data_IF_400928598902
#
_entry.id   IF_400928598902
#
_cell.length_a   1.000
_cell.length_b   1.000
_cell.length_c   1.000
_cell.angle_alpha   90.00
_cell.angle_beta   90.00
_cell.angle_gamma   90.00
#
_symmetry.space_group_name_H-M   'P 1'
#
loop_
_entity.id
_entity.type
_entity.pdbx_description
1 polymer ?
#
# COMPACT_ATOMS: atom_id res chain seq x y z
N UNK A 1 -13.00 -66.88 36.84
CA UNK A 1 -14.21 -66.62 35.40
C UNK A 1 -13.73 -65.31 35.10
N UNK A 2 -13.30 -65.61 33.70
CA UNK A 2 -13.20 -64.47 32.78
C UNK A 2 -12.54 -63.76 32.94
N UNK A 3 -11.41 -63.18 32.65
CA UNK A 3 -10.57 -62.68 31.49
C UNK A 3 -11.30 -61.64 30.54
N UNK A 4 -10.65 -60.24 30.18
CA UNK A 4 -10.26 -59.98 29.45
C UNK A 4 -9.39 -58.65 29.18
N UNK A 5 -8.41 -59.02 28.80
CA UNK A 5 -7.15 -57.81 28.29
C UNK A 5 -7.24 -57.87 26.97
N UNK A 6 -7.07 -56.55 26.44
CA UNK A 6 -7.48 -56.11 25.11
C UNK A 6 -6.98 -54.48 25.05
N UNK A 7 -5.83 -54.95 24.29
CA UNK A 7 -4.40 -53.43 23.83
C UNK A 7 -6.10 -53.00 22.52
N UNK A 8 -5.71 -51.45 22.70
CA UNK A 8 -6.01 -50.81 21.36
C UNK A 8 -5.07 -49.63 21.68
N UNK A 9 -3.40 -50.09 20.13
CA UNK A 9 -3.33 -49.74 19.12
C UNK A 9 -3.80 -48.49 18.92
N UNK A 10 -2.64 -47.58 18.13
CA UNK A 10 -2.50 -46.49 18.25
C UNK A 10 -3.30 -45.82 17.26
N UNK A 11 -3.96 -44.70 16.85
CA UNK A 11 -4.27 -44.46 15.82
C UNK A 11 -3.40 -42.70 15.59
N UNK A 12 -2.58 -42.91 14.75
CA UNK A 12 -2.01 -41.41 14.30
C UNK A 12 -2.70 -40.37 13.43
N UNK A 13 -3.62 -40.26 14.32
CA UNK A 13 -4.31 -38.55 13.44
C UNK A 13 -3.37 -37.93 12.57
N UNK A 14 -3.45 -37.97 11.21
CA UNK A 14 -2.49 -36.95 10.11
C UNK A 14 -3.66 -35.85 10.18
N UNK A 15 -2.95 -34.81 10.67
CA UNK A 15 -3.61 -33.25 10.89
C UNK A 15 -3.40 -32.97 8.65
N UNK A 16 -5.13 -33.29 8.69
CA UNK A 16 -4.70 -32.54 7.25
C UNK A 16 -5.14 -31.16 8.23
N UNK A 17 -4.07 -30.23 7.35
CA UNK A 17 -3.83 -28.72 6.86
C UNK A 17 -5.28 -28.23 6.74
N UNK A 18 -7.02 -28.33 7.86
CA UNK A 18 -8.12 -27.78 7.46
C UNK A 18 -7.89 -26.49 7.11
N UNK A 19 -8.34 -25.97 5.94
CA UNK A 19 -8.67 -24.36 5.47
C UNK A 19 -9.21 -23.62 6.71
N UNK A 20 -8.56 -22.19 6.72
CA UNK A 20 -9.26 -21.33 7.49
C UNK A 20 -9.98 -20.88 7.17
N UNK A 21 -10.74 -20.64 8.00
CA UNK A 21 -12.15 -19.45 7.43
C UNK A 21 -12.36 -19.05 6.57
N UNK A 22 -13.38 -19.09 6.07
CA UNK A 22 -13.37 -18.35 4.37
C UNK A 22 -12.95 -16.61 4.85
N UNK A 23 -12.25 -16.41 3.81
CA UNK A 23 -11.84 -15.36 3.09
C UNK A 23 -13.05 -14.74 2.71
N UNK A 24 -13.72 -13.35 2.17
CA UNK A 24 -14.41 -13.07 1.50
C UNK A 24 -14.21 -14.00 -0.09
N UNK A 25 -15.10 -14.21 -0.52
CA UNK A 25 -14.86 -14.76 -2.20
C UNK A 25 -14.26 -14.12 -3.25
N UNK A 26 -12.42 -14.15 -2.43
CA UNK A 26 -11.54 -13.32 -3.73
C UNK A 26 -11.28 -14.00 -4.45
N UNK A 27 -11.38 -14.00 -5.89
CA UNK A 27 -10.67 -14.69 -6.64
C UNK A 27 -9.18 -14.32 -7.16
N UNK A 28 -8.80 -13.35 -6.88
CA UNK A 28 -7.60 -13.08 -6.28
C UNK A 28 -6.71 -13.08 -5.39
N UNK A 29 -5.57 -13.57 -5.18
CA UNK A 29 -4.68 -13.51 -3.46
C UNK A 29 -3.58 -13.29 -4.06
N UNK A 30 -2.58 -12.41 -3.78
CA UNK A 30 -1.10 -12.08 -3.88
C UNK A 30 -0.75 -12.82 -2.53
N UNK A 31 0.56 -12.73 -2.38
CA UNK A 31 1.42 -12.85 -1.29
C UNK A 31 2.45 -12.49 -1.72
N UNK A 32 3.34 -11.55 -0.59
CA UNK A 32 4.28 -10.81 -0.41
C UNK A 32 5.12 -11.54 0.82
N UNK A 33 6.60 -12.13 0.32
CA UNK A 33 6.99 -12.46 1.59
C UNK A 33 8.37 -11.82 1.64
N UNK A 34 8.62 -11.63 2.45
CA UNK A 34 9.49 -10.52 3.15
C UNK A 34 10.76 -11.16 4.14
N UNK A 35 10.90 -12.94 3.60
CA UNK A 35 11.62 -13.80 4.70
C UNK A 35 13.14 -13.62 4.69
N UNK A 36 13.25 -12.86 2.81
CA UNK A 36 14.56 -12.90 3.18
C UNK A 36 15.27 -11.14 2.91
N UNK A 37 15.40 -10.00 3.81
CA UNK A 37 15.15 -8.86 3.46
C UNK A 37 16.48 -8.36 2.87
N UNK A 38 17.69 -9.59 3.44
CA UNK A 38 19.20 -8.78 2.93
C UNK A 38 19.11 -8.82 1.42
N UNK A 39 18.22 -9.29 0.41
CA UNK A 39 17.96 -9.94 -0.78
C UNK A 39 17.94 -8.11 -1.54
N UNK A 40 17.12 -7.28 -0.98
CA UNK A 40 16.10 -5.86 -1.55
C UNK A 40 15.11 -6.76 -2.71
N UNK A 41 15.28 -8.09 -2.44
CA UNK A 41 14.09 -8.62 -3.35
C UNK A 41 12.76 -8.78 -2.69
N UNK A 42 11.23 -8.53 -3.31
CA UNK A 42 10.38 -8.56 -2.54
C UNK A 42 9.83 -9.80 -2.81
N UNK A 43 9.33 -11.02 -2.61
CA UNK A 43 8.91 -12.27 -3.85
C UNK A 43 7.63 -12.17 -3.58
N UNK A 44 7.38 -11.82 -4.53
CA UNK A 44 5.27 -12.10 -5.23
C UNK A 44 4.59 -12.88 -5.86
N UNK A 45 3.50 -14.05 -5.09
CA UNK A 45 2.94 -14.87 -5.71
C UNK A 45 1.26 -14.17 -5.56
N UNK A 46 0.78 -14.20 -7.49
CA UNK A 46 -0.62 -14.22 -7.48
C UNK A 46 -1.33 -15.62 -7.96
N UNK A 47 -1.89 -15.71 -6.98
CA UNK A 47 -2.96 -16.84 -7.23
C UNK A 47 -4.24 -16.02 -8.14
N UNK A 48 -4.70 -16.40 -9.43
CA UNK A 48 -5.73 -16.31 -10.18
C UNK A 48 -6.90 -17.25 -10.13
N UNK A 49 -8.07 -17.27 -9.91
CA UNK A 49 -8.86 -18.25 -9.71
C UNK A 49 -9.88 -17.96 -10.73
N UNK A 50 -10.79 -18.78 -11.10
CA UNK A 50 -12.22 -18.77 -12.23
C UNK A 50 -11.45 -18.58 -13.52
N UNK A 51 -10.29 -18.51 -14.18
CA UNK A 51 -9.74 -18.54 -15.38
C UNK A 51 -10.59 -19.34 -16.49
N UNK A 52 -11.16 -18.00 -17.29
CA UNK A 52 -12.15 -18.87 -18.53
C UNK A 52 -10.83 -18.71 -19.61
N UNK A 53 -10.27 -19.96 -19.88
CA UNK A 53 -9.59 -19.98 -21.20
C UNK A 53 -9.84 -19.60 -22.26
N UNK A 54 -10.92 -19.13 -22.50
CA UNK A 54 -11.76 -19.08 -23.66
C UNK A 54 -11.30 -17.32 -24.26
N UNK A 55 -10.74 -16.73 -23.23
CA UNK A 55 -10.16 -15.59 -23.24
C UNK A 55 -8.86 -15.59 -23.14
N UNK A 56 -8.34 -14.07 -23.88
CA UNK A 56 -6.76 -14.04 -23.60
C UNK A 56 -6.79 -13.54 -21.79
N UNK A 57 -5.71 -14.52 -21.10
CA UNK A 57 -5.16 -14.19 -20.06
C UNK A 57 -4.00 -13.47 -20.21
N UNK A 58 -4.12 -11.72 -19.70
CA UNK A 58 -3.14 -11.30 -19.67
C UNK A 58 -3.08 -10.49 -18.40
N UNK A 59 -1.66 -9.68 -18.21
CA UNK A 59 -1.14 -9.47 -16.71
C UNK A 59 -0.38 -8.28 -17.34
N UNK A 60 -0.62 -7.02 -16.47
CA UNK A 60 0.33 -5.82 -16.68
C UNK A 60 0.37 -5.31 -15.29
N UNK A 61 1.97 -5.00 -15.32
CA UNK A 61 1.98 -3.85 -14.44
C UNK A 61 1.86 -2.43 -14.65
N UNK A 62 1.49 -1.51 -13.68
CA UNK A 62 1.22 -0.35 -14.04
C UNK A 62 2.61 0.28 -14.30
N UNK A 63 2.30 1.57 -14.98
CA UNK A 63 3.58 2.23 -15.50
C UNK A 63 3.63 3.53 -14.91
N UNK A 64 2.83 4.08 -13.51
CA UNK A 64 2.35 4.74 -13.09
C UNK A 64 1.83 4.75 -11.86
N UNK A 65 1.59 5.86 -11.03
CA UNK A 65 1.02 5.67 -9.66
C UNK A 65 -0.34 7.08 -9.51
N UNK A 66 -1.08 6.98 -9.48
CA UNK A 66 -2.24 8.07 -8.78
C UNK A 66 -1.32 8.86 -7.62
N UNK A 67 -1.63 10.46 -7.98
CA UNK A 67 -0.67 11.15 -7.35
C UNK A 67 0.48 11.25 -7.81
N UNK A 68 0.98 11.25 -8.70
CA UNK A 68 2.50 10.89 -8.92
C UNK A 68 2.16 10.96 -10.91
N UNK A 69 1.91 12.04 -11.36
CA UNK A 69 2.09 11.92 -13.09
C UNK A 69 3.03 12.21 -13.81
N UNK A 70 3.77 10.99 -13.75
CA UNK A 70 4.57 10.57 -14.65
C UNK A 70 5.31 8.92 -14.92
N UNK A 71 5.41 8.54 -15.72
CA UNK A 71 5.75 7.01 -15.91
C UNK A 71 7.09 7.13 -15.78
N UNK A 72 6.64 5.74 -15.19
CA UNK A 72 7.95 5.02 -14.93
C UNK A 72 7.83 3.77 -14.73
N UNK A 73 9.12 3.19 -15.35
CA UNK A 73 9.31 1.69 -16.14
C UNK A 73 9.56 0.61 -14.73
N UNK A 74 8.46 0.70 -13.65
CA UNK A 74 8.33 -0.13 -12.73
C UNK A 74 8.63 -1.90 -12.88
N UNK A 75 8.03 -2.00 -14.14
CA UNK A 75 8.68 -3.59 -14.64
C UNK A 75 9.93 -3.49 -14.76
N UNK A 76 11.03 -3.09 -15.32
CA UNK A 76 12.39 -2.89 -15.01
C UNK A 76 12.88 -3.56 -13.72
N UNK A 77 12.03 -3.52 -12.47
CA UNK A 77 12.24 -4.20 -10.96
C UNK A 77 12.22 -6.04 -11.37
N UNK A 78 10.97 -6.18 -12.09
CA UNK A 78 10.76 -7.46 -12.32
C UNK A 78 11.43 -8.37 -12.77
N UNK A 79 11.60 -9.53 -11.67
CA UNK A 79 12.68 -10.36 -12.27
C UNK A 79 11.94 -11.97 -12.20
N UNK A 80 12.47 -12.90 -12.89
CA UNK A 80 12.22 -14.11 -12.72
C UNK A 80 10.08 -14.50 -12.51
N UNK A 81 10.05 -14.21 -13.51
CA UNK A 81 8.46 -14.60 -13.49
C UNK A 81 8.05 -16.06 -14.27
N UNK A 82 7.47 -16.45 -13.11
CA UNK A 82 7.44 -17.89 -13.72
C UNK A 82 5.56 -18.13 -13.41
N UNK A 83 5.04 -19.10 -14.36
CA UNK A 83 3.48 -19.29 -14.32
C UNK A 83 3.37 -20.63 -14.70
N UNK A 84 2.40 -20.62 -13.32
CA UNK A 84 1.58 -21.98 -13.23
C UNK A 84 0.45 -22.70 -13.11
N UNK A 85 0.11 -23.89 -13.29
CA UNK A 85 -0.91 -24.28 -13.27
C UNK A 85 -1.54 -24.77 -11.24
N UNK A 86 -2.73 -25.32 -11.17
CA UNK A 86 -2.61 -25.75 -9.79
C UNK A 86 -2.39 -26.76 -9.44
N UNK A 87 -1.93 -27.84 -10.70
CA UNK A 87 -0.91 -28.74 -10.34
C UNK A 87 0.24 -28.44 -10.50
N UNK A 88 0.56 -27.58 -10.78
CA UNK A 88 2.34 -26.96 -10.70
C UNK A 88 2.88 -27.04 -12.28
N UNK A 89 2.00 -27.68 -12.94
CA UNK A 89 2.15 -27.18 -14.26
C UNK A 89 2.96 -26.02 -15.34
N UNK A 90 3.76 -25.93 -16.07
CA UNK A 90 4.54 -24.93 -16.22
C UNK A 90 3.54 -24.30 -17.33
N UNK A 91 2.81 -22.73 -17.29
CA UNK A 91 2.20 -22.14 -18.54
C UNK A 91 3.34 -21.02 -19.20
N UNK A 92 3.26 -21.11 -20.48
CA UNK A 92 3.37 -20.83 -21.15
C UNK A 92 3.42 -19.25 -21.04
N UNK A 93 4.42 -18.40 -21.49
CA UNK A 93 3.68 -16.64 -21.34
C UNK A 93 4.53 -16.20 -22.50
N UNK A 94 4.32 -14.62 -22.98
CA UNK A 94 5.11 -14.08 -23.56
C UNK A 94 4.86 -12.50 -23.10
N UNK A 95 5.96 -12.16 -23.16
CA UNK A 95 6.10 -10.58 -23.16
C UNK A 95 5.64 -9.87 -24.27
N UNK A 96 4.11 -9.22 -24.03
CA UNK A 96 4.30 -8.52 -25.70
C UNK A 96 4.73 -7.30 -25.58
N UNK A 97 5.00 -6.15 -24.67
CA UNK A 97 5.68 -4.72 -24.13
C UNK A 97 6.50 -5.05 -23.18
N UNK A 98 6.86 -3.92 -22.65
CA UNK A 98 7.42 -3.61 -21.53
C UNK A 98 6.75 -3.81 -20.23
N UNK A 99 5.47 -3.60 -20.14
CA UNK A 99 4.78 -3.87 -18.84
C UNK A 99 3.40 -4.98 -18.92
N UNK A 100 3.27 -5.48 -20.22
CA UNK A 100 2.53 -6.56 -20.48
C UNK A 100 2.77 -8.06 -20.71
N UNK A 101 2.26 -8.64 -19.95
CA UNK A 101 2.72 -10.33 -20.11
C UNK A 101 1.25 -11.32 -20.46
N UNK A 102 1.09 -11.88 -21.96
CA UNK A 102 0.22 -12.87 -22.42
C UNK A 102 0.35 -14.18 -21.82
N UNK A 103 -0.41 -15.11 -21.25
CA UNK A 103 -0.44 -15.88 -20.71
C UNK A 103 -1.05 -16.91 -21.19
N UNK A 104 0.14 -18.02 -21.99
CA UNK A 104 -0.74 -18.72 -23.13
C UNK A 104 -1.12 -19.93 -22.91
N UNK A 105 -2.13 -20.45 -21.90
CA UNK A 105 -2.93 -21.28 -21.08
C UNK A 105 -2.82 -22.20 -22.47
N UNK A 106 -2.95 -23.57 -21.86
CA UNK A 106 -3.40 -24.81 -22.95
C UNK A 106 -4.62 -24.75 -23.42
N UNK A 107 -4.87 -24.52 -24.69
CA UNK A 107 -7.09 -24.62 -24.35
C UNK A 107 -7.48 -26.15 -24.60
N UNK A 108 -6.16 -26.87 -24.32
CA UNK A 108 -6.51 -28.47 -24.54
C UNK A 108 -6.60 -29.04 -23.11
N UNK A 109 -6.07 -28.53 -22.52
CA UNK A 109 -6.07 -28.59 -20.67
C UNK A 109 -7.41 -29.10 -20.23
N UNK A 110 -8.02 -29.88 -19.22
CA UNK A 110 -9.25 -29.89 -18.62
C UNK A 110 -9.42 -29.64 -17.62
N UNK A 111 -8.63 -28.83 -16.94
CA UNK A 111 -9.12 -28.19 -15.78
C UNK A 111 -7.90 -27.28 -15.56
N UNK A 112 -7.79 -25.91 -15.27
CA UNK A 112 -7.44 -24.87 -15.53
C UNK A 112 -7.85 -23.47 -14.49
N UNK A 113 -8.66 -23.47 -13.28
CA UNK A 113 -9.28 -23.06 -12.91
C UNK A 113 -8.52 -22.18 -11.91
N UNK A 114 -7.27 -22.48 -11.54
CA UNK A 114 -6.22 -21.25 -11.15
C UNK A 114 -5.10 -21.11 -12.03
N UNK A 115 -4.35 -20.37 -11.73
CA UNK A 115 -3.14 -19.74 -12.57
C UNK A 115 -2.39 -19.20 -11.59
N UNK A 116 -1.65 -19.55 -11.18
CA UNK A 116 -0.21 -19.05 -10.01
C UNK A 116 0.97 -18.40 -10.90
N UNK A 117 1.22 -17.24 -10.82
CA UNK A 117 2.09 -16.39 -10.83
C UNK A 117 3.19 -16.06 -10.09
N UNK A 118 4.56 -16.23 -9.65
CA UNK A 118 5.68 -16.24 -8.97
C UNK A 118 6.54 -15.11 -9.54
N UNK A 119 7.17 -13.96 -9.24
CA UNK A 119 7.78 -13.10 -9.57
C UNK A 119 9.01 -12.52 -8.37
N UNK A 120 10.02 -12.15 -8.65
CA UNK A 120 10.87 -10.80 -7.39
C UNK A 120 10.76 -9.63 -8.21
N UNK A 121 11.05 -8.64 -7.56
CA UNK A 121 11.19 -7.10 -7.53
C UNK A 121 12.25 -7.00 -6.72
N UNK A 122 13.14 -6.28 -7.61
CA UNK A 122 14.53 -5.31 -7.07
C UNK A 122 13.81 -4.33 -6.30
N UNK A 123 13.83 -3.97 -4.81
CA UNK A 123 13.29 -3.09 -3.71
C UNK A 123 14.26 -2.41 -3.15
N UNK A 124 15.12 -1.33 -3.49
CA UNK A 124 16.25 -0.67 -3.14
C UNK A 124 16.01 0.81 -3.39
N UNK A 125 14.97 1.85 -3.93
CA UNK A 125 14.87 2.55 -3.69
C UNK A 125 13.74 3.43 -3.09
N UNK A 126 14.57 4.12 -2.45
CA UNK A 126 13.34 4.89 -1.16
C UNK A 126 12.73 5.80 -1.68
N UNK A 127 11.66 5.69 -2.36
CA UNK A 127 10.95 7.09 -2.33
C UNK A 127 9.45 6.86 -1.93
N UNK A 128 8.38 7.75 -1.70
CA UNK A 128 7.32 7.69 -1.65
C UNK A 128 6.38 7.09 -2.34
N UNK A 129 6.51 6.45 -3.78
CA UNK A 129 6.33 6.37 -5.15
C UNK A 129 7.17 4.60 -5.43
N UNK A 130 7.94 4.38 -5.10
CA UNK A 130 8.92 2.94 -5.33
C UNK A 130 8.72 2.32 -4.27
N UNK A 131 9.72 0.66 -4.25
CA UNK A 131 9.87 -0.37 -3.09
C UNK A 131 11.44 -0.08 -2.95
N UNK A 132 11.58 -0.04 -1.10
CA UNK A 132 12.52 0.02 -0.44
C UNK A 132 12.52 -1.55 0.28
N UNK A 133 13.23 -2.40 0.42
CA UNK A 133 13.49 -3.59 1.47
C UNK A 133 15.25 -3.74 2.12
N UNK A 134 15.40 -3.60 3.03
CA UNK A 134 16.75 -3.86 3.90
C UNK A 134 16.19 -4.69 5.34
N UNK A 135 17.01 -4.67 5.76
CA UNK A 135 17.13 -5.73 7.00
C UNK A 135 16.20 -5.11 8.22
N UNK A 136 15.77 -3.43 8.10
CA UNK A 136 15.06 -2.74 9.08
C UNK A 136 13.59 -2.88 8.81
N UNK A 137 13.47 -2.68 7.48
CA UNK A 137 11.78 -2.43 6.93
C UNK A 137 11.93 -3.02 5.17
N UNK A 138 10.55 -3.14 4.89
CA UNK A 138 10.15 -3.40 3.12
C UNK A 138 9.11 -2.11 3.36
N UNK A 139 9.19 -1.17 2.90
CA UNK A 139 8.18 -0.09 2.44
C UNK A 139 8.30 -1.02 0.95
N UNK A 140 6.60 -0.80 0.24
CA UNK A 140 6.04 -1.06 -1.20
C UNK A 140 4.92 -0.15 -1.65
N UNK A 141 4.80 0.28 -2.65
CA UNK A 141 3.72 0.83 -3.24
C UNK A 141 3.38 0.08 -4.22
N UNK A 142 1.67 -0.12 -4.12
CA UNK A 142 0.89 -1.08 -4.78
C UNK A 142 1.36 -1.58 -6.24
N UNK A 143 1.88 -0.22 -6.82
CA UNK A 143 1.36 0.54 -8.03
C UNK A 143 3.00 -0.21 -8.90
N UNK A 144 3.72 -0.31 -8.04
CA UNK A 144 5.14 -0.37 -8.16
C UNK A 144 5.85 -1.99 -7.84
N UNK A 145 4.09 -3.26 -7.31
CA UNK A 145 4.41 -3.89 -6.52
C UNK A 145 3.61 -5.13 -7.22
N UNK A 146 2.56 -4.84 -7.78
CA UNK A 146 1.39 -5.87 -7.81
C UNK A 146 1.24 -6.01 -9.34
N UNK A 147 1.36 -6.77 -10.10
CA UNK A 147 0.76 -7.38 -11.36
C UNK A 147 -0.81 -7.31 -11.60
N UNK A 148 -1.44 -6.55 -12.37
CA UNK A 148 -2.88 -6.93 -12.24
C UNK A 148 -3.76 -7.66 -13.69
N UNK A 149 -4.47 -8.24 -13.38
CA UNK A 149 -5.36 -8.72 -14.56
C UNK A 149 -6.05 -8.10 -15.21
N UNK A 150 -5.39 -7.91 -16.25
CA UNK A 150 -6.43 -7.27 -17.26
C UNK A 150 -7.82 -7.66 -17.37
N UNK A 151 -8.93 -6.60 -17.33
CA UNK A 151 -10.48 -6.92 -17.03
C UNK A 151 -11.03 -7.46 -15.59
N UNK A 152 -9.90 -7.60 -14.78
CA UNK A 152 -10.55 -7.73 -13.33
C UNK A 152 -10.35 -7.10 -12.27
N UNK A 153 -9.93 -5.83 -12.84
CA UNK A 153 -9.37 -4.92 -11.72
C UNK A 153 -10.13 -4.84 -10.63
N UNK A 154 -12.31 -4.70 -10.70
CA UNK A 154 -12.93 -4.29 -9.84
C UNK A 154 -13.04 -5.88 -9.17
N UNK A 155 -12.51 -6.76 -9.17
CA UNK A 155 -12.71 -7.99 -8.21
C UNK A 155 -12.22 -8.03 -6.72
N UNK A 156 -13.16 -8.01 -6.00
CA UNK A 156 -12.56 -8.44 -4.43
C UNK A 156 -11.22 -9.33 -4.42
N UNK A 157 -10.38 -8.97 -3.39
CA UNK A 157 -8.71 -9.10 -3.22
C UNK A 157 -8.09 -9.43 -2.23
N UNK A 158 -7.47 -10.63 -1.98
CA UNK A 158 -6.96 -10.27 -0.35
C UNK A 158 -5.14 -10.45 -0.66
N UNK A 159 -4.23 -9.93 0.41
CA UNK A 159 -3.07 -9.65 0.21
C UNK A 159 -2.36 -10.45 1.68
N UNK A 160 -1.73 -11.23 1.51
CA UNK A 160 -0.59 -12.12 2.58
C UNK A 160 0.18 -11.57 2.73
N UNK A 161 1.13 -10.91 3.59
CA UNK A 161 2.13 -10.24 3.88
C UNK A 161 2.89 -10.89 4.93
N UNK A 162 3.88 -12.16 4.22
CA UNK A 162 5.04 -12.81 5.53
C UNK A 162 6.13 -11.76 5.53
N UNK A 163 6.30 -12.00 7.14
CA UNK A 163 7.33 -11.37 7.82
C UNK A 163 8.55 -12.09 8.06
N UNK A 164 9.90 -11.63 8.14
CA UNK A 164 11.44 -11.79 8.09
C UNK A 164 11.38 -13.01 10.03
N UNK A 165 10.69 -12.03 10.58
CA UNK A 165 10.42 -12.34 11.75
C UNK A 165 9.29 -11.84 12.99
N UNK A 166 9.23 -11.89 13.93
CA UNK A 166 7.74 -11.80 14.64
C UNK A 166 7.88 -9.88 15.24
N UNK A 167 9.00 -9.48 15.33
CA UNK A 167 9.38 -8.33 15.74
C UNK A 167 8.89 -6.80 14.80
N UNK A 168 8.98 -7.56 13.73
CA UNK A 168 8.45 -6.27 12.86
C UNK A 168 6.80 -6.41 12.89
N UNK A 169 6.29 -5.16 12.47
CA UNK A 169 4.79 -4.72 12.31
C UNK A 169 4.86 -4.47 10.84
N UNK A 170 3.02 -4.38 10.58
CA UNK A 170 2.84 -4.28 9.83
C UNK A 170 1.77 -3.16 9.82
N UNK A 171 2.13 -1.97 9.31
CA UNK A 171 1.46 -0.50 8.67
C UNK A 171 0.87 -0.61 7.67
N UNK A 172 -1.13 -0.66 7.22
CA UNK A 172 -1.37 -0.05 6.07
C UNK A 172 -2.92 0.17 6.09
N UNK A 173 -3.38 0.48 5.26
CA UNK A 173 -5.00 1.09 5.51
C UNK A 173 -5.78 0.26 4.78
N UNK A 174 -5.47 -1.15 4.31
CA UNK A 174 -6.26 -2.23 4.46
C UNK A 174 -6.68 -3.14 4.87
N UNK A 175 -7.78 -3.83 5.16
CA UNK A 175 -8.97 -4.33 6.23
C UNK A 175 -8.02 -5.30 6.68
N UNK A 176 -7.49 -5.76 7.58
CA UNK A 176 -7.08 -7.21 8.21
C UNK A 176 -8.17 -8.29 8.62
N UNK A 177 -7.64 -9.12 7.93
CA UNK A 177 -8.69 -10.62 8.97
C UNK A 177 -8.38 -11.18 10.06
N UNK A 178 -9.37 -10.79 11.39
CA UNK A 178 -8.75 -10.95 12.11
C UNK A 178 -8.57 -12.24 12.66
N UNK A 179 -8.75 -13.66 11.84
CA UNK A 179 -9.02 -14.97 11.99
C UNK A 179 -7.29 -15.14 12.40
N UNK A 180 -6.29 -14.61 12.08
CA UNK A 180 -4.81 -15.20 11.90
C UNK A 180 -4.64 -15.30 12.81
N UNK A 181 -4.11 -16.30 13.11
CA UNK A 181 -3.31 -16.83 14.88
C UNK A 181 -1.50 -16.37 14.83
N UNK A 182 -1.38 -16.70 13.25
CA UNK A 182 0.45 -16.45 13.12
C UNK A 182 0.42 -15.47 13.55
N UNK A 183 1.99 -14.66 13.97
CA UNK A 183 2.45 -13.70 14.43
C UNK A 183 3.30 -13.06 12.77
N UNK A 184 3.42 -13.87 12.16
CA UNK A 184 4.67 -13.92 11.08
C UNK A 184 4.08 -13.97 9.25
N UNK A 185 2.45 -13.66 9.45
CA UNK A 185 1.97 -13.83 8.82
C UNK A 185 0.38 -12.74 9.06
N UNK A 186 0.12 -12.30 7.98
CA UNK A 186 -1.19 -11.65 8.14
C UNK A 186 -1.68 -11.31 6.82
N UNK A 187 -2.89 -11.76 6.68
CA UNK A 187 -3.74 -11.59 5.63
C UNK A 187 -4.90 -9.98 5.50
N UNK A 188 -5.08 -9.35 4.69
CA UNK A 188 -5.45 -8.00 4.26
C UNK A 188 -6.32 -8.32 2.97
N UNK A 189 -7.18 -7.68 2.98
CA UNK A 189 -8.71 -7.28 1.58
C UNK A 189 -8.59 -6.28 0.72
N UNK A 190 -8.52 -6.23 -0.22
CA UNK A 190 -9.15 -4.73 -0.84
C UNK A 190 -10.13 -5.22 -2.03
N UNK A 191 -11.28 -4.26 -1.99
CA UNK A 191 -12.67 -4.01 -2.51
C UNK A 191 -12.43 -4.27 -4.29
N UNK A 192 -11.26 -3.58 -4.35
CA UNK A 192 -10.72 -3.80 -6.07
C UNK A 192 -8.62 -3.37 -5.95
N UNK A 193 -8.23 -3.45 -7.09
CA UNK A 193 -6.93 -3.22 -7.50
C UNK A 193 -6.51 -2.09 -6.95
N UNK A 194 -7.40 -1.14 -7.31
CA UNK A 194 -7.31 0.32 -7.13
C UNK A 194 -6.87 0.62 -5.56
N UNK A 195 -8.06 0.41 -4.97
CA UNK A 195 -8.03 0.06 -3.66
C UNK A 195 -6.52 -0.57 -2.82
N UNK A 196 -5.99 -2.11 -3.16
CA UNK A 196 -4.58 -2.96 -3.07
C UNK A 196 -3.22 -1.90 -3.68
N UNK A 197 -3.51 -0.90 -4.59
CA UNK A 197 -3.03 -0.34 -5.03
C UNK A 197 -2.78 1.42 -4.43
N UNK A 198 -3.47 1.78 -4.15
CA UNK A 198 -3.54 3.31 -3.19
C UNK A 198 -3.59 2.82 -1.78
N UNK A 199 -3.01 1.80 -1.64
CA UNK A 199 -3.43 1.49 0.13
C UNK A 199 -1.40 0.96 0.13
N UNK A 200 -0.38 1.53 0.66
CA UNK A 200 1.20 1.40 0.64
C UNK A 200 1.34 0.64 2.30
N UNK A 201 2.06 -0.06 1.44
CA UNK A 201 2.68 -1.05 2.82
C UNK A 201 3.96 -0.55 3.57
N UNK A 202 4.17 -0.58 5.41
CA UNK A 202 4.99 -0.43 5.38
C UNK A 202 5.12 -1.94 6.40
N UNK A 203 6.14 -2.64 6.54
CA UNK A 203 6.42 -3.42 7.56
C UNK A 203 8.22 -3.69 7.64
N UNK A 204 8.19 -3.68 9.00
CA UNK A 204 9.55 -3.35 9.80
C UNK A 204 9.74 -3.17 10.96
N UNK A 205 10.63 -1.92 11.83
CA UNK A 205 10.71 -2.28 12.79
C UNK A 205 10.51 -0.98 13.33
N UNK A 206 9.32 -0.46 12.75
CA UNK A 206 9.18 1.02 12.80
C UNK A 206 8.39 1.21 14.03
N UNK A 207 8.74 2.75 14.33
CA UNK A 207 7.58 3.37 15.91
C UNK A 207 6.40 3.58 15.28
N UNK A 208 5.48 3.88 16.21
CA UNK A 208 3.75 3.84 15.83
C UNK A 208 3.25 4.13 16.88
N UNK A 209 2.57 5.20 16.71
CA UNK A 209 1.80 5.72 17.47
C UNK A 209 0.17 5.72 17.31
N UNK A 210 -0.98 5.14 17.67
CA UNK A 210 -2.00 5.58 17.56
C UNK A 210 -2.53 6.57 18.79
N UNK A 211 -3.50 7.45 17.75
CA UNK A 211 -4.77 8.52 18.26
C UNK A 211 -5.86 8.28 17.71
N UNK A 212 -6.83 9.16 18.47
CA UNK A 212 -8.35 9.33 17.65
C UNK A 212 -8.87 10.51 17.36
N UNK A 213 -9.55 10.88 16.26
CA UNK A 213 -9.80 12.51 15.73
C UNK A 213 -11.14 12.25 15.60
N UNK A 214 -11.95 13.10 15.79
CA UNK A 214 -13.69 12.93 15.52
C UNK A 214 -13.96 11.19 15.62
N UNK A 215 -13.69 10.93 16.82
CA UNK A 215 -14.10 9.79 16.56
C UNK A 215 -13.37 8.46 15.69
N UNK A 216 -12.89 8.85 15.14
CA UNK A 216 -11.60 8.02 13.81
C UNK A 216 -10.46 7.83 14.40
N UNK A 217 -9.54 6.56 14.32
CA UNK A 217 -8.66 5.99 14.95
C UNK A 217 -7.68 6.14 13.61
N UNK A 218 -6.35 6.93 13.68
CA UNK A 218 -4.98 7.53 13.31
C UNK A 218 -3.99 6.81 13.46
N UNK A 219 -3.44 6.44 13.00
CA UNK A 219 -2.01 6.28 13.05
C UNK A 219 -0.86 6.97 12.49
N UNK A 220 0.04 7.11 13.14
CA UNK A 220 1.74 7.56 12.63
C UNK A 220 2.77 6.00 13.08
N UNK A 221 3.15 6.16 12.02
CA UNK A 221 4.00 5.25 11.55
C UNK A 221 5.72 5.53 11.33
N UNK A 222 6.80 5.51 11.65
CA UNK A 222 8.02 6.21 11.48
C UNK A 222 9.16 5.48 11.34
N UNK A 223 9.33 5.19 10.53
CA UNK A 223 10.51 4.54 9.76
C UNK A 223 11.82 5.25 9.88
N UNK A 224 12.79 4.36 10.41
CA UNK A 224 14.21 5.43 10.53
C UNK A 224 14.51 6.27 11.78
N UNK A 225 15.53 6.57 12.08
CA UNK A 225 16.06 7.23 13.12
C UNK A 225 16.39 8.47 12.71
N UNK A 226 15.92 9.47 13.62
CA UNK A 226 16.20 10.88 13.71
C UNK A 226 15.70 11.85 14.94
N UNK A 227 15.51 13.22 14.51
CA UNK A 227 15.30 14.01 15.67
C UNK A 227 14.30 14.31 16.00
N UNK A 228 13.19 13.73 15.18
CA UNK A 228 11.24 14.07 15.24
C UNK A 228 10.79 14.00 16.48
N UNK A 229 10.15 15.12 17.37
CA UNK A 229 9.38 14.84 18.72
C UNK A 229 7.91 14.18 17.53
N UNK A 230 7.85 13.15 18.17
CA UNK A 230 6.84 12.38 17.68
C UNK A 230 5.12 12.95 18.44
N UNK A 231 5.41 13.00 19.77
CA UNK A 231 4.31 13.55 20.59
C UNK A 231 3.65 15.02 20.07
N UNK A 232 4.66 15.72 19.65
CA UNK A 232 4.35 17.06 19.50
C UNK A 232 3.95 16.35 17.60
N UNK A 233 4.33 16.01 17.09
CA UNK A 233 3.88 16.19 15.68
C UNK A 233 2.36 15.26 15.62
N UNK A 234 1.93 14.56 16.29
CA UNK A 234 0.46 13.47 16.67
C UNK A 234 -0.08 15.34 17.47
N UNK A 235 0.79 15.54 18.15
CA UNK A 235 -0.75 16.49 19.05
C UNK A 235 -1.14 17.80 17.61
N UNK A 236 0.11 18.79 17.25
CA UNK A 236 -0.25 19.32 15.84
C UNK A 236 -0.93 18.82 14.35
N UNK A 237 -0.38 17.10 14.26
CA UNK A 237 -1.38 16.55 13.19
C UNK A 237 -2.76 16.39 13.62
N UNK A 238 -3.25 16.78 14.80
CA UNK A 238 -4.58 16.48 15.30
C UNK A 238 -5.43 17.95 14.95
N UNK A 239 -4.64 19.30 15.25
CA UNK A 239 -5.40 20.16 15.04
C UNK A 239 -4.95 20.23 13.48
N UNK A 240 -4.81 19.94 12.69
CA UNK A 240 -4.75 19.55 11.13
C UNK A 240 -6.16 18.87 10.91
N UNK A 241 -6.19 17.77 11.11
CA UNK A 241 -6.75 16.85 11.02
C UNK A 241 -8.93 17.24 11.16
N UNK A 242 -8.34 18.07 12.38
CA UNK A 242 -9.81 18.90 12.96
C UNK A 242 -10.13 20.23 12.24
N UNK A 243 -9.05 20.94 11.91
CA UNK A 243 -9.53 22.05 10.84
C UNK A 243 -9.11 21.37 8.99
N UNK A 244 -9.27 21.01 9.25
CA UNK A 244 -9.55 20.47 7.64
C UNK A 244 -10.72 19.69 7.65
N UNK A 245 -11.24 18.97 8.31
CA UNK A 245 -12.37 18.34 8.96
C UNK A 245 -13.53 19.21 8.57
N UNK A 246 -13.27 20.39 9.63
CA UNK A 246 -14.34 21.20 9.93
C UNK A 246 -14.33 22.38 8.42
N UNK A 247 -13.43 22.57 7.48
CA UNK A 247 -13.48 23.17 5.70
C UNK A 247 -14.81 21.84 5.31
N UNK A 248 -14.28 20.49 5.79
CA UNK A 248 -15.40 19.65 4.92
C UNK A 248 -16.73 19.75 5.28
N UNK A 249 -17.07 20.24 6.25
CA UNK A 249 -18.30 19.64 7.20
C UNK A 249 -18.40 19.25 8.23
N UNK A 250 -16.88 18.96 8.51
CA UNK A 250 -17.20 18.20 10.34
C UNK A 250 -16.85 16.64 9.81
N UNK A 251 -16.90 15.88 8.76
CA UNK A 251 -16.81 14.82 8.50
C UNK A 251 -15.84 14.58 8.32
N UNK A 252 -14.85 13.02 8.40
CA UNK A 252 -13.80 12.66 7.73
C UNK A 252 -14.10 11.26 7.43
N UNK A 253 -14.30 11.25 5.78
CA UNK A 253 -14.35 10.43 4.55
C UNK A 253 -13.65 8.79 4.48
N UNK A 254 -13.16 8.38 5.69
CA UNK A 254 -12.49 7.28 5.72
C UNK A 254 -12.96 6.58 7.17
N UNK A 255 -12.93 5.21 7.76
CA UNK A 255 -13.04 4.72 8.68
C UNK A 255 -11.88 4.72 9.70
N UNK A 256 -10.50 4.72 9.29
CA UNK A 256 -9.08 4.85 9.65
C UNK A 256 -8.82 5.82 8.56
N UNK A 257 -7.24 6.35 9.30
CA UNK A 257 -6.26 7.11 8.52
C UNK A 257 -4.75 6.89 9.05
N UNK A 258 -3.64 6.54 8.18
CA UNK A 258 -2.84 6.11 8.54
C UNK A 258 -1.37 7.22 7.98
N UNK A 259 -0.42 8.09 8.72
CA UNK A 259 0.40 8.50 7.97
C UNK A 259 2.02 7.79 8.34
N UNK A 260 2.43 7.40 7.11
CA UNK A 260 3.86 6.96 7.21
C UNK A 260 4.93 7.64 6.72
N UNK A 261 6.14 7.94 7.50
CA UNK A 261 7.02 8.98 7.36
C UNK A 261 8.30 8.01 7.51
N UNK A 262 8.91 8.08 6.03
CA UNK A 262 10.60 7.67 6.21
C UNK A 262 11.31 9.00 6.36
N UNK A 263 12.39 8.30 7.60
CA UNK A 263 13.27 9.41 7.49
C UNK A 263 14.79 9.58 6.90
N UNK A 264 14.95 10.20 5.95
CA UNK A 264 16.02 9.48 4.71
C UNK A 264 17.12 10.67 5.15
N UNK A 265 18.54 10.97 4.85
CA UNK A 265 18.83 11.53 4.76
C UNK A 265 19.01 13.23 3.97
N UNK A 266 18.45 12.98 3.12
CA UNK A 266 17.63 14.43 2.34
C UNK A 266 16.61 14.57 1.98
N UNK A 267 15.78 13.54 1.82
CA UNK A 267 14.69 13.07 1.33
C UNK A 267 13.60 14.47 1.68
N UNK A 268 12.65 15.10 0.35
CA UNK A 268 11.23 15.94 0.74
C UNK A 268 10.35 15.17 -0.45
N UNK A 269 9.14 15.32 0.30
CA UNK A 269 7.73 14.47 -0.43
C UNK A 269 7.06 13.93 -0.20
N UNK A 270 5.42 13.88 -0.88
CA UNK A 270 4.62 13.19 -0.11
C UNK A 270 3.96 12.40 -1.21
N UNK A 271 3.52 10.99 -0.96
CA UNK A 271 2.36 10.86 -2.00
C UNK A 271 0.47 11.17 -1.21
N UNK A 272 -0.57 10.89 -1.59
CA UNK A 272 -1.87 11.03 -1.12
C UNK A 272 -2.28 9.48 -0.99
N UNK A 273 -3.18 9.47 -0.18
CA UNK A 273 -3.44 7.71 -0.58
C UNK A 273 -5.07 8.33 -0.22
N UNK A 274 -6.02 7.17 -0.63
CA UNK A 274 -7.58 7.31 -0.39
C UNK A 274 -7.45 7.36 1.83
N UNK A 275 -6.53 6.23 2.17
CA UNK A 275 -7.07 6.40 4.12
C UNK A 275 -5.38 6.03 4.28
N UNK A 276 -4.53 6.81 3.80
CA UNK A 276 -3.26 7.23 3.96
C UNK A 276 -2.22 8.25 3.29
N UNK A 277 -1.01 8.46 3.82
CA UNK A 277 -0.41 8.97 2.81
C UNK A 277 1.03 8.39 3.14
N UNK A 278 2.06 8.44 2.55
CA UNK A 278 3.21 8.24 2.49
C UNK A 278 4.02 9.53 2.29
N UNK A 279 5.12 10.09 3.45
CA UNK A 279 5.97 10.86 3.29
C UNK A 279 7.36 10.38 3.81
N UNK A 280 8.19 11.38 3.00
CA UNK A 280 9.88 11.39 3.16
C UNK A 280 10.18 12.53 3.63
N UNK A 281 11.08 12.42 4.55
CA UNK A 281 11.37 13.97 5.16
C UNK A 281 13.01 13.69 5.78
N UNK A 282 13.48 14.97 6.02
CA UNK A 282 15.29 14.90 5.77
C UNK A 282 15.54 14.69 7.83
N UNK A 283 15.98 13.41 8.32
CA UNK A 283 15.92 13.49 9.22
C UNK A 283 16.15 13.89 10.81
N UNK A 284 16.65 14.81 10.29
CA UNK A 284 17.61 16.12 11.34
C UNK A 284 16.87 17.68 11.17
N UNK A 285 15.63 17.89 10.36
CA UNK A 285 15.92 19.27 10.16
C UNK A 285 14.54 19.61 10.75
N UNK A 286 13.89 18.40 12.26
CA UNK A 286 12.87 19.21 12.96
C UNK A 286 13.10 19.69 13.66
N UNK A 287 14.20 20.27 14.42
CA UNK A 287 14.57 21.20 15.69
C UNK A 287 14.64 22.50 14.55
N UNK A 288 14.79 22.99 13.56
CA UNK A 288 14.50 23.87 13.38
C UNK A 288 12.82 24.57 12.76
N UNK A 289 12.51 25.36 13.53
CA UNK A 289 10.80 26.04 13.17
C UNK A 289 10.28 26.11 12.10
N UNK A 290 11.18 26.30 10.86
CA UNK A 290 10.67 26.57 9.86
C UNK A 290 10.68 25.65 9.07
N UNK A 291 11.75 24.74 9.08
CA UNK A 291 12.02 23.33 8.93
C UNK A 291 10.62 22.32 9.10
N UNK A 292 10.63 22.50 10.36
CA UNK A 292 9.35 21.84 11.01
C UNK A 292 8.21 22.33 10.19
N UNK A 293 7.69 23.49 10.90
CA UNK A 293 6.49 24.15 9.64
C UNK A 293 6.55 23.91 8.37
N UNK A 294 7.57 23.55 7.40
CA UNK A 294 7.49 23.03 6.14
C UNK A 294 7.23 21.68 6.31
N UNK A 295 7.75 20.73 7.31
CA UNK A 295 7.04 19.18 7.37
C UNK A 295 5.69 19.18 7.64
N UNK A 296 5.20 19.82 8.75
CA UNK A 296 3.44 20.13 9.06
C UNK A 296 2.82 20.68 7.69
N UNK A 297 3.24 21.51 6.57
CA UNK A 297 2.82 22.19 5.38
C UNK A 297 2.29 21.04 4.23
N UNK A 298 3.29 19.94 4.46
CA UNK A 298 3.16 18.64 3.82
C UNK A 298 2.39 17.68 4.72
N UNK A 299 2.27 17.54 5.57
CA UNK A 299 1.57 16.78 6.44
C UNK A 299 -0.12 17.20 5.93
N UNK A 300 -0.26 18.70 6.34
CA UNK A 300 -1.39 19.47 5.77
C UNK A 300 -1.78 19.29 4.37
N UNK A 301 -0.81 19.38 3.54
CA UNK A 301 -1.10 19.19 1.89
C UNK A 301 -1.51 18.03 1.77
N UNK A 302 -0.71 16.64 2.47
CA UNK A 302 -1.08 15.27 1.69
C UNK A 302 -2.80 14.54 2.44
N UNK A 303 -2.22 15.54 3.56
CA UNK A 303 -4.02 15.46 4.28
C UNK A 303 -4.93 16.07 3.81
N UNK A 304 -5.27 16.80 3.09
CA UNK A 304 -5.94 17.76 2.72
C UNK A 304 -6.05 16.76 1.30
N UNK A 305 -5.33 16.55 0.49
CA UNK A 305 -5.61 15.31 -0.99
C UNK A 305 -6.34 14.54 -0.26
N UNK A 306 -6.81 14.17 0.83
CA UNK A 306 -8.10 13.30 1.61
C UNK A 306 -9.27 13.19 0.47
N UNK A 307 -9.99 15.15 0.65
CA UNK A 307 -10.65 14.99 0.01
C UNK A 307 -10.49 15.66 -1.89
N UNK A 308 -9.52 16.40 -1.66
CA UNK A 308 -9.09 16.84 -3.07
C UNK A 308 -8.15 15.70 -3.45
N UNK A 309 -8.24 15.26 -4.70
CA UNK A 309 -8.40 14.02 -5.89
C UNK A 309 -8.28 12.90 -5.19
N UNK A 310 -8.69 12.49 -3.93
CA UNK A 310 -9.24 11.21 -3.46
C UNK A 310 -10.76 11.06 -3.15
N UNK A 311 -11.17 12.29 -3.25
CA UNK A 311 -12.70 12.13 -3.40
C UNK A 311 -13.32 13.01 -4.57
N UNK A 312 -13.10 14.29 -4.36
CA UNK A 312 -13.22 15.34 -5.64
C UNK A 312 -12.23 14.88 -5.95
N UNK A 313 -12.26 14.36 -7.70
CA UNK A 313 -11.50 14.11 -8.55
C UNK A 313 -11.86 14.07 -10.00
N UNK A 314 -11.29 14.37 -10.71
CA UNK A 314 -11.37 14.34 -12.24
C UNK A 314 -12.11 13.10 -12.89
N UNK A 315 -13.15 12.99 -13.79
CA UNK A 315 -13.54 11.78 -14.41
C UNK A 315 -12.71 10.73 -14.77
N UNK A 316 -11.39 11.49 -15.54
CA UNK A 316 -9.77 10.67 -15.73
C UNK A 316 -9.14 9.93 -14.98
N UNK A 317 -9.73 10.42 -13.28
CA UNK A 317 -9.23 9.42 -12.24
C UNK A 317 -9.69 8.45 -11.65
N UNK A 318 -11.36 8.30 -12.36
CA UNK A 318 -12.24 7.94 -11.63
C UNK A 318 -11.88 6.15 -11.81
N UNK A 319 -11.13 6.12 -12.65
CA UNK A 319 -10.65 4.09 -13.26
C UNK A 319 -9.47 4.76 -13.57
N UNK A 320 -8.37 4.66 -13.03
CA UNK A 320 -7.28 4.91 -13.61
C UNK A 320 -6.83 3.94 -14.22
N UNK A 321 -5.88 4.51 -15.98
CA UNK A 321 -5.28 3.70 -16.99
C UNK A 321 -3.76 3.79 -16.27
N UNK A 322 -3.87 2.39 -15.61
CA UNK A 322 -2.18 2.28 -15.39
C UNK A 322 -1.92 2.26 -16.52
N UNK A 323 -1.45 1.88 -17.89
CA UNK A 323 -1.06 1.35 -18.76
C UNK A 323 -0.40 2.88 -19.47
N UNK A 324 -0.90 3.39 -19.32
CA UNK A 324 -0.31 5.10 -20.05
C UNK A 324 -0.83 6.64 -19.57
N UNK A 325 0.00 7.07 -19.98
CA UNK A 325 -0.23 8.64 -19.09
C UNK A 325 -1.39 9.13 -19.30
N UNK A 326 -2.46 9.95 -18.50
CA UNK A 326 -3.16 10.18 -18.07
C UNK A 326 -3.12 11.77 -18.26
N UNK A 327 -3.61 12.62 -18.90
CA UNK A 327 -3.33 14.20 -19.14
C UNK A 327 -4.65 14.47 -18.53
N UNK A 328 -4.28 16.16 -17.26
CA UNK A 328 -4.92 15.95 -16.64
C UNK A 328 -4.61 17.94 -17.03
N UNK A 329 -6.03 18.48 -17.19
CA UNK A 329 -5.93 19.96 -17.15
C UNK A 329 -6.12 20.92 -16.08
N UNK A 330 -6.46 20.22 -15.21
CA UNK A 330 -7.49 20.61 -13.66
C UNK A 330 -6.02 20.75 -12.47
N UNK A 331 -4.78 19.88 -13.11
CA UNK A 331 -3.97 20.14 -11.57
C UNK A 331 -3.60 21.53 -11.35
N UNK A 332 -3.99 22.39 -11.83
CA UNK A 332 -3.97 23.77 -11.06
C UNK A 332 -4.36 23.51 -10.00
N UNK A 333 -6.07 23.30 -10.16
CA UNK A 333 -6.83 23.07 -8.79
C UNK A 333 -6.69 22.08 -8.08
N UNK A 334 -6.28 20.98 -8.46
CA UNK A 334 -5.70 19.69 -7.64
C UNK A 334 -4.60 20.33 -6.67
N UNK A 335 -3.53 20.25 -7.32
CA UNK A 335 -2.02 20.46 -6.71
C UNK A 335 -2.66 21.96 -6.28
N UNK A 336 -2.89 23.41 -7.44
CA UNK A 336 -2.47 24.26 -6.46
C UNK A 336 -4.01 24.94 -5.60
N UNK A 337 -5.16 24.49 -5.53
CA UNK A 337 -6.02 24.69 -4.66
C UNK A 337 -4.99 24.13 -3.22
N UNK A 338 -5.16 22.51 -3.00
CA UNK A 338 -4.23 22.25 -1.82
C UNK A 338 -2.80 22.93 -1.61
N UNK A 339 -2.08 23.34 -2.72
CA UNK A 339 -0.70 24.34 -2.15
C UNK A 339 -1.58 25.60 -1.54
N UNK A 340 -2.42 26.38 -1.79
CA UNK A 340 -2.70 27.32 -0.95
C UNK A 340 -3.29 26.84 0.02
N UNK A 341 -4.47 25.52 0.51
CA UNK A 341 -4.74 25.27 1.75
C UNK A 341 -3.58 24.80 2.77
N UNK A 342 -3.02 24.11 2.31
CA UNK A 342 -1.66 23.46 3.31
C UNK A 342 -1.23 24.87 4.13
N UNK A 343 -1.06 25.87 4.24
CA UNK A 343 -0.59 26.91 4.92
C UNK A 343 -1.61 27.75 5.54
N UNK A 344 -2.89 27.34 4.73
CA UNK A 344 -3.74 28.30 5.50
C UNK A 344 -4.52 27.17 6.55
N UNK A 345 -4.49 25.80 6.65
CA UNK A 345 -4.79 25.08 7.24
C UNK A 345 -3.94 25.36 8.36
N UNK A 346 -2.16 25.68 8.40
CA UNK A 346 -1.52 25.76 9.73
C UNK A 346 -2.08 27.11 10.70
N UNK A 347 -2.42 28.07 9.32
CA UNK A 347 -2.78 28.96 10.11
C UNK A 347 -3.92 28.94 10.98
N UNK A 348 -4.73 28.22 10.64
CA UNK A 348 -6.38 28.38 10.87
C UNK A 348 -6.35 26.93 12.32
N UNK A 349 -5.40 26.30 12.06
CA UNK A 349 -5.01 25.41 13.15
C UNK A 349 -4.63 25.82 14.35
N UNK A 350 -4.01 27.41 13.82
CA UNK A 350 -3.42 27.88 14.76
C UNK A 350 -2.16 27.59 15.27
N UNK A 351 -0.81 26.66 14.30
CA UNK A 351 0.28 26.51 13.98
C UNK A 351 1.30 27.84 13.70
N UNK A 352 0.78 28.12 12.88
CA UNK A 352 1.86 29.54 12.61
C UNK A 352 0.66 30.85 12.78
N UNK A 353 1.30 31.65 13.31
CA UNK A 353 0.98 33.04 12.85
C UNK A 353 0.49 33.72 11.34
N UNK A 354 -0.54 34.83 11.40
CA UNK A 354 -0.76 35.10 10.76
C UNK A 354 0.27 36.16 8.98
N UNK A 355 1.56 36.46 10.32
CA UNK A 355 2.11 37.17 9.49
C UNK A 355 3.11 36.13 9.16
N UNK A 356 3.68 35.09 9.32
CA UNK A 356 4.37 34.26 8.53
C UNK A 356 3.41 33.22 7.75
N UNK A 357 2.00 32.85 7.73
CA UNK A 357 1.17 32.66 6.85
C UNK A 357 1.07 33.74 5.50
N UNK A 358 1.23 34.70 5.83
CA UNK A 358 1.37 35.98 4.61
C UNK A 358 3.13 36.05 3.78
N UNK A 359 3.77 35.44 4.83
CA UNK A 359 5.02 35.73 4.33
C UNK A 359 5.15 34.39 3.45
N UNK A 360 5.03 32.90 3.81
CA UNK A 360 4.43 31.94 2.73
C UNK A 360 4.03 32.24 1.58
N UNK A 361 2.85 33.10 1.66
CA UNK A 361 2.32 33.12 0.01
C UNK A 361 2.89 34.63 -0.16
N UNK A 362 3.71 35.49 0.18
CA UNK A 362 4.38 36.52 -0.70
C UNK A 362 5.64 36.17 -1.56
N UNK A 363 5.84 34.46 -1.38
CA UNK A 363 7.36 33.78 -1.61
C UNK A 363 6.98 33.05 -3.20
N UNK A 364 5.70 33.01 -2.82
CA UNK A 364 4.97 32.08 -4.23
C UNK A 364 4.51 32.97 -4.85
#
# INVERSE_FOLDING_TARGET
>A
MTLADQTRSGQVEKDALECPPSIPHCRQHYRVDLRNPASHLLKIELRIQEVDRRLPLRVKMPVWTPGSYLVREYARHLQDLQVRDQDGSAICWRKENKNTWDLQADPTAVDLATVILSYRLYAYELTVRTNHMDLSHAYFNGAATFLYVVGRVHEPLSLTIALPDPSWQIATSLSRIKTQVDRQEATFTAATYDELVDSPVEAGLQRSVHFQVLDKPHQWTVWGEGNLNLEQTVHDTRRIIETTAHLFGNDLPYSRYLFLLHLSAAGFGGLEHRCSTTLNFSRFEFHHPERYQRFLALVAHEFFHTWNIKRLRPRALEIPDYDQETYLSCLWFVEGATSYYENLMLLRAGLIPASRCLEVFGRN
#
